data_IF_759689560268
#
_entry.id   IF_759689560268
#
_cell.length_a   1.000
_cell.length_b   1.000
_cell.length_c   1.000
_cell.angle_alpha   90.00
_cell.angle_beta   90.00
_cell.angle_gamma   90.00
#
_symmetry.space_group_name_H-M   'P 1'
#
loop_
_entity.id
_entity.type
_entity.pdbx_description
1 polymer ?
#
# COMPACT_ATOMS: atom_id res chain seq x y z
N UNK A 1 -32.41 -13.49 16.96
CA UNK A 1 -31.88 -13.26 15.67
C UNK A 1 -31.14 -12.14 15.46
N UNK A 2 -30.01 -12.55 14.97
CA UNK A 2 -28.86 -11.20 14.35
C UNK A 2 -29.04 -10.77 12.95
N UNK A 3 -29.96 -9.40 12.59
CA UNK A 3 -30.33 -9.33 11.56
C UNK A 3 -28.77 -8.82 10.90
N UNK A 4 -28.22 -9.56 10.18
CA UNK A 4 -27.05 -9.45 9.64
C UNK A 4 -27.12 -8.43 7.92
N UNK A 5 -27.19 -6.58 8.28
CA UNK A 5 -27.46 -5.28 7.60
C UNK A 5 -26.28 -6.23 6.16
N UNK A 6 -26.96 -6.81 4.79
CA UNK A 6 -25.80 -6.91 4.06
C UNK A 6 -25.42 -5.43 3.61
N UNK A 7 -25.63 -4.20 3.78
CA UNK A 7 -24.96 -3.44 3.07
C UNK A 7 -23.56 -2.60 3.95
N UNK A 8 -23.90 -2.69 5.40
CA UNK A 8 -22.64 -1.89 6.48
C UNK A 8 -21.53 -2.45 5.40
N UNK A 9 -21.33 -3.97 5.64
CA UNK A 9 -20.01 -4.62 5.56
C UNK A 9 -19.16 -3.99 3.96
N UNK A 10 -20.01 -4.04 3.05
CA UNK A 10 -19.58 -3.53 2.35
C UNK A 10 -19.30 -1.99 1.59
N UNK A 11 -19.93 -1.25 2.80
CA UNK A 11 -19.43 0.14 2.43
C UNK A 11 -17.83 -0.10 3.29
N UNK A 12 -17.98 -0.36 4.64
CA UNK A 12 -16.81 -0.32 5.56
C UNK A 12 -15.62 -0.70 4.69
N UNK A 13 -15.97 -2.05 3.94
CA UNK A 13 -14.77 -2.43 2.99
C UNK A 13 -14.09 -1.60 1.86
N UNK A 14 -15.29 -0.94 0.93
CA UNK A 14 -14.84 0.18 0.21
C UNK A 14 -14.27 1.13 0.92
N UNK A 15 -14.50 1.63 1.98
CA UNK A 15 -14.05 2.88 2.71
C UNK A 15 -12.36 2.08 3.17
N UNK A 16 -11.99 1.36 3.29
CA UNK A 16 -10.55 0.38 3.98
C UNK A 16 -9.90 0.57 2.51
N UNK A 17 -10.56 -0.16 1.63
CA UNK A 17 -9.70 -0.06 0.22
C UNK A 17 -9.58 0.92 -0.72
N UNK A 18 -10.75 2.21 -0.17
CA UNK A 18 -9.92 3.74 -0.35
C UNK A 18 -8.75 4.36 0.30
N UNK A 19 -8.93 4.08 1.35
CA UNK A 19 -7.57 4.44 2.15
C UNK A 19 -6.29 3.75 2.01
N UNK A 20 -6.71 2.61 1.52
CA UNK A 20 -4.88 1.83 1.27
C UNK A 20 -4.81 2.15 -0.47
N UNK A 21 -5.51 2.31 -1.29
CA UNK A 21 -5.14 3.09 -2.03
C UNK A 21 -4.84 4.65 -2.67
N UNK A 22 -5.55 6.01 -1.30
CA UNK A 22 -5.13 6.90 -1.33
C UNK A 22 -3.69 6.96 -0.67
N UNK A 23 -3.34 6.00 0.35
CA UNK A 23 -2.14 5.85 1.40
C UNK A 23 -0.94 5.50 0.45
N UNK A 24 -1.31 4.45 -0.99
CA UNK A 24 -0.25 4.41 -1.94
C UNK A 24 0.09 5.78 -2.70
N UNK A 25 -1.19 5.99 -3.15
CA UNK A 25 -0.95 7.78 -3.97
C UNK A 25 -0.09 8.75 -3.63
N UNK A 26 -0.50 9.11 -1.79
CA UNK A 26 0.02 10.11 -0.87
C UNK A 26 1.94 9.85 -1.22
N UNK A 27 2.28 8.28 -0.30
CA UNK A 27 3.48 7.84 -0.13
C UNK A 27 4.54 8.10 -2.17
N UNK A 28 3.57 7.67 -2.97
CA UNK A 28 4.42 7.50 -4.49
C UNK A 28 4.80 8.99 -4.71
N UNK A 29 3.82 10.03 -4.22
CA UNK A 29 4.00 11.41 -4.59
C UNK A 29 5.37 12.42 -3.73
N UNK A 30 5.23 11.81 -2.14
CA UNK A 30 5.91 12.15 -1.43
C UNK A 30 7.71 11.34 -1.81
N UNK A 31 7.16 10.63 -2.38
CA UNK A 31 9.01 9.91 -3.22
C UNK A 31 9.24 10.48 -4.43
N UNK A 32 8.30 10.93 -4.91
CA UNK A 32 8.69 11.68 -6.05
C UNK A 32 8.83 13.22 -5.84
N UNK A 33 7.98 13.84 -4.74
CA UNK A 33 8.78 14.85 -4.69
C UNK A 33 9.85 15.17 -4.08
N UNK A 34 10.68 13.96 -2.88
CA UNK A 34 12.13 14.13 -2.37
C UNK A 34 12.82 13.90 -3.58
N UNK A 35 12.57 13.05 -4.79
CA UNK A 35 13.00 12.55 -5.88
C UNK A 35 13.97 14.17 -6.81
N UNK A 36 12.11 14.93 -6.77
CA UNK A 36 12.52 15.97 -7.67
C UNK A 36 13.48 17.14 -6.51
N UNK A 37 13.45 17.36 -5.60
CA UNK A 37 14.38 18.25 -4.68
C UNK A 37 15.97 17.86 -4.40
N UNK A 38 15.95 16.08 -4.00
CA UNK A 38 17.44 15.70 -4.15
C UNK A 38 17.95 15.29 -4.88
N UNK A 39 17.56 15.17 -6.14
CA UNK A 39 18.00 14.28 -7.45
C UNK A 39 18.47 12.77 -7.11
N UNK A 40 17.98 12.15 -5.99
CA UNK A 40 18.74 11.15 -5.52
C UNK A 40 17.58 10.48 -4.88
N UNK A 41 17.90 8.67 -5.01
CA UNK A 41 16.64 8.00 -4.63
C UNK A 41 17.00 8.29 -3.19
N UNK A 42 15.42 7.98 -2.49
CA UNK A 42 15.27 8.04 -0.61
C UNK A 42 15.89 6.87 -0.60
N UNK A 43 16.42 6.82 0.48
CA UNK A 43 17.80 5.21 0.76
C UNK A 43 16.42 4.08 1.75
N UNK A 44 15.12 4.97 2.22
CA UNK A 44 14.22 4.20 2.71
C UNK A 44 12.64 4.84 2.20
N UNK A 45 11.51 4.21 3.15
CA UNK A 45 10.52 5.15 3.26
C UNK A 45 10.39 5.91 4.09
N UNK A 46 11.17 5.72 5.15
CA UNK A 46 11.08 7.14 6.30
C UNK A 46 11.91 8.32 6.00
N UNK A 47 12.53 8.48 5.08
CA UNK A 47 13.06 9.87 4.58
C UNK A 47 11.76 10.80 3.54
N UNK A 48 10.86 9.95 3.46
CA UNK A 48 9.60 10.39 2.58
C UNK A 48 8.36 10.95 3.47
N UNK A 49 8.08 10.11 4.15
CA UNK A 49 6.98 10.05 5.60
C UNK A 49 7.78 9.78 6.99
N UNK A 50 7.40 10.43 7.92
CA UNK A 50 7.60 10.35 9.09
C UNK A 50 6.81 9.17 9.73
N UNK A 51 6.04 8.67 9.31
CA UNK A 51 4.66 7.80 9.81
C UNK A 51 4.43 6.99 8.60
N UNK A 52 4.54 6.16 8.63
CA UNK A 52 4.15 5.05 7.75
C UNK A 52 2.57 4.55 8.07
N UNK A 53 1.71 4.72 6.75
CA UNK A 53 0.53 4.24 7.52
C UNK A 53 0.35 2.44 7.02
N UNK A 54 -0.71 2.31 8.70
CA UNK A 54 -1.29 0.89 8.94
C UNK A 54 -1.43 0.37 7.12
N UNK A 55 -0.91 -0.18 6.64
CA UNK A 55 -1.82 -0.89 5.67
C UNK A 55 -2.87 -2.14 6.15
N UNK A 56 -4.24 -1.65 5.33
CA UNK A 56 -5.69 -2.50 5.85
C UNK A 56 -5.90 -3.21 3.84
N UNK A 57 -5.78 -4.74 3.81
CA UNK A 57 -6.27 -5.56 2.65
C UNK A 57 -7.09 -6.63 3.12
N UNK A 58 -8.13 -5.79 3.05
CA UNK A 58 -9.75 -6.54 3.25
C UNK A 58 -9.61 -7.78 1.69
N UNK A 59 -10.68 -8.92 2.27
CA UNK A 59 -10.38 -10.07 2.18
C UNK A 59 -9.47 -10.40 1.53
N UNK A 60 -7.86 -10.34 1.38
CA UNK A 60 -6.43 -10.87 1.25
C UNK A 60 -5.92 -12.07 2.39
N UNK A 61 -6.71 -12.11 3.50
CA UNK A 61 -6.69 -12.54 4.71
C UNK A 61 -5.03 -12.22 5.61
N UNK A 62 -4.51 -11.13 4.91
CA UNK A 62 -3.48 -10.30 5.62
C UNK A 62 -3.49 -9.57 7.08
N UNK A 63 -2.99 -9.84 8.36
CA UNK A 63 -3.23 -8.58 9.32
C UNK A 63 -2.82 -7.46 8.65
N UNK A 64 -3.36 -6.35 9.50
CA UNK A 64 -2.94 -4.62 9.67
C UNK A 64 -1.57 -4.58 9.39
N UNK A 65 -0.57 -3.79 8.67
CA UNK A 65 0.63 -4.08 8.59
C UNK A 65 1.15 -2.55 8.23
N UNK A 66 1.76 -2.08 8.86
CA UNK A 66 2.79 -0.73 8.65
C UNK A 66 4.17 -1.72 7.88
N UNK A 67 4.47 -2.65 8.20
CA UNK A 67 6.08 -3.08 7.42
C UNK A 67 6.49 -3.08 6.15
N UNK A 68 7.15 -1.91 6.14
CA UNK A 68 7.89 -1.52 5.03
C UNK A 68 9.44 -2.58 4.66
N UNK A 69 9.37 -3.87 3.74
CA UNK A 69 10.25 -4.13 2.96
C UNK A 69 10.52 -3.66 2.17
N UNK A 70 11.97 -3.48 1.78
CA UNK A 70 13.17 -2.93 0.67
C UNK A 70 13.68 -4.20 -0.09
N UNK A 71 13.29 -4.19 -1.45
CA UNK A 71 13.37 -5.41 -2.11
C UNK A 71 13.41 -4.97 -3.53
N UNK A 72 13.30 -5.87 -4.66
CA UNK A 72 13.44 -5.47 -5.92
C UNK A 72 11.84 -6.02 -6.09
N UNK A 73 11.41 -5.26 -7.64
CA UNK A 73 9.72 -5.53 -7.77
C UNK A 73 9.53 -7.26 -7.98
N UNK A 74 10.45 -8.37 -8.08
CA UNK A 74 10.49 -9.62 -8.73
C UNK A 74 10.64 -10.34 -7.43
N UNK A 75 10.58 -9.21 -6.15
CA UNK A 75 10.13 -9.88 -5.17
C UNK A 75 9.19 -9.62 -4.33
N UNK A 76 7.86 -10.03 -4.90
CA UNK A 76 6.39 -10.26 -4.24
C UNK A 76 6.48 -11.54 -3.15
N UNK A 77 5.78 -11.19 -2.04
CA UNK A 77 5.99 -12.38 -1.04
C UNK A 77 4.49 -12.52 -0.30
N UNK A 78 3.79 -12.06 -0.79
CA UNK A 78 2.38 -11.61 -0.20
C UNK A 78 2.20 -11.50 1.41
N UNK A 79 3.08 -10.64 1.43
CA UNK A 79 3.39 -10.36 3.24
C UNK A 79 2.38 -9.44 3.70
N UNK A 80 1.43 -8.65 2.78
CA UNK A 80 0.41 -7.99 3.28
C UNK A 80 0.75 -6.52 3.93
N UNK A 81 2.34 -6.07 3.43
CA UNK A 81 2.80 -4.84 4.12
C UNK A 81 3.56 -4.06 2.29
N UNK A 82 3.78 -2.89 2.66
CA UNK A 82 4.30 -2.66 2.01
C UNK A 82 6.11 -2.53 1.50
N UNK A 83 5.99 -2.74 -0.42
CA UNK A 83 7.28 -2.75 -1.04
C UNK A 83 8.04 -1.47 -1.49
N UNK A 84 9.14 -1.29 -0.68
CA UNK A 84 9.57 -0.73 -1.55
C UNK A 84 10.52 -1.11 -2.01
N UNK A 85 11.17 -0.33 -3.69
CA UNK A 85 11.77 -0.11 -4.56
C UNK A 85 12.77 0.52 -4.66
N UNK A 86 13.80 0.36 -4.35
CA UNK A 86 15.22 1.54 -4.55
C UNK A 86 15.60 2.07 -6.00
N UNK A 87 14.60 2.04 -6.87
CA UNK A 87 15.09 2.07 -8.49
C UNK A 87 14.81 3.86 -8.92
N UNK A 88 15.34 4.79 -9.19
CA UNK A 88 15.24 5.70 -10.10
C UNK A 88 14.76 6.61 -8.96
N UNK A 89 13.24 7.48 -9.00
CA UNK A 89 12.89 8.24 -8.06
C UNK A 89 12.15 7.34 -6.58
N UNK A 90 12.74 6.12 -6.38
CA UNK A 90 12.35 4.77 -5.70
C UNK A 90 10.79 4.83 -6.17
N UNK A 91 10.05 3.39 -6.21
CA UNK A 91 9.12 3.21 -5.94
C UNK A 91 8.40 2.02 -5.21
N UNK A 92 6.98 2.44 -5.08
CA UNK A 92 5.98 2.01 -3.63
C UNK A 92 5.22 0.87 -4.23
N UNK A 93 5.26 -0.36 -4.00
CA UNK A 93 4.01 -1.16 -4.28
C UNK A 93 3.35 -1.95 -2.75
N UNK A 94 2.53 -2.44 -3.17
CA UNK A 94 2.04 -2.87 -2.11
C UNK A 94 2.30 -4.63 -2.26
N UNK A 95 2.64 -5.51 -1.17
CA UNK A 95 3.55 -6.80 -1.21
C UNK A 95 2.18 -7.91 -1.27
N UNK A 96 1.01 -7.99 -1.97
CA UNK A 96 0.29 -8.60 -2.01
C UNK A 96 -0.05 -9.20 -3.33
N UNK A 97 -0.36 -10.64 -3.69
CA UNK A 97 -0.97 -11.64 -4.83
C UNK A 97 -2.32 -11.43 -5.29
N UNK A 98 -3.12 -11.18 -3.65
CA UNK A 98 -4.28 -11.30 -3.65
C UNK A 98 -4.95 -9.66 -4.68
N UNK A 99 -6.12 -9.87 -5.26
CA UNK A 99 -6.95 -8.92 -5.95
C UNK A 99 -7.96 -7.56 -5.01
N UNK A 100 -8.03 -6.66 -5.12
CA UNK A 100 -9.13 -5.38 -4.77
C UNK A 100 -10.23 -6.10 -4.68
N UNK A 101 -11.47 -5.50 -4.53
CA UNK A 101 -12.83 -6.22 -4.63
C UNK A 101 -13.31 -6.01 -5.72
N UNK A 102 -12.66 -5.35 -6.75
CA UNK A 102 -12.73 -4.98 -8.41
C UNK A 102 -11.91 -6.02 -9.16
N UNK A 103 -11.42 -6.93 -8.34
CA UNK A 103 -10.68 -7.74 -9.48
C UNK A 103 -9.11 -7.39 -9.55
N UNK A 104 -8.44 -6.24 -9.21
CA UNK A 104 -7.38 -5.50 -10.15
C UNK A 104 -6.31 -5.74 -8.74
N UNK A 105 -4.70 -5.81 -9.15
CA UNK A 105 -3.87 -5.88 -8.20
C UNK A 105 -3.58 -4.59 -7.16
N UNK A 106 -3.98 -4.50 -6.22
CA UNK A 106 -3.41 -3.41 -5.53
C UNK A 106 -2.49 -2.13 -6.06
N UNK A 107 -0.96 -2.83 -6.06
CA UNK A 107 -0.65 -1.86 -6.45
C UNK A 107 -0.63 -1.19 -7.86
N UNK A 108 -1.94 -1.49 -8.95
CA UNK A 108 -2.44 -0.66 -9.99
C UNK A 108 -3.04 0.99 -9.30
N UNK A 109 -3.28 0.80 -8.18
CA UNK A 109 -3.65 2.11 -7.47
C UNK A 109 -3.39 3.43 -7.65
#
# INVERSE_FOLDING_TARGET
>A
MAASYPGFEGLVRKSVEGKAAYDLRELRSKLYAYYEANKTCPPDLSAVASEIPELKLPASGHPPSGEVRVSTFADIRDTGGWLYVKAGAGSLYIDCVHPDARGKPWSSH
#
